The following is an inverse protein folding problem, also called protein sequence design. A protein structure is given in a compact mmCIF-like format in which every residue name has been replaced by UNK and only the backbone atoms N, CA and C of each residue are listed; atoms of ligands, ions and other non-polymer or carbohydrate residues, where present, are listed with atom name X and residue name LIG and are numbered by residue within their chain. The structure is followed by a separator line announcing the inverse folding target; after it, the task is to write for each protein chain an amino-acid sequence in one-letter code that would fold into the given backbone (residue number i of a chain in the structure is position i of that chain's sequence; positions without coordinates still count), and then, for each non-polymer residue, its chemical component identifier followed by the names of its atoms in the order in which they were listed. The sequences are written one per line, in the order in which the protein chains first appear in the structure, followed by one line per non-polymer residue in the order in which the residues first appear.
data_IF_210528042635
#
_entry.id   IF_210528042635
#
_cell.length_a   1.000
_cell.length_b   1.000
_cell.length_c   1.000
_cell.angle_alpha   90.00
_cell.angle_beta   90.00
_cell.angle_gamma   90.00
#
_symmetry.space_group_name_H-M   'P 1'
#
loop_
_entity.id
_entity.type
_entity.pdbx_description
1 polymer ?
#
# COMPACT_ATOMS: atom_id res chain seq x y z
N UNK A 1 -76.86 3.86 -1.08
CA UNK A 1 -75.98 5.13 -0.61
C UNK A 1 -75.06 3.95 -0.02
N UNK A 2 -73.24 3.97 -0.30
CA UNK A 2 -72.84 2.68 0.49
C UNK A 2 -71.25 3.30 -0.84
N UNK A 3 -70.72 4.14 -1.27
CA UNK A 3 -69.86 3.71 -1.70
C UNK A 3 -68.83 5.21 -1.42
N UNK A 4 -68.72 5.41 -0.62
CA UNK A 4 -67.80 6.54 0.22
C UNK A 4 -66.91 5.98 1.33
N UNK A 5 -66.79 5.00 1.54
CA UNK A 5 -65.96 4.96 3.20
C UNK A 5 -64.51 3.98 2.62
N UNK A 6 -64.90 3.23 1.59
CA UNK A 6 -63.80 2.25 1.64
C UNK A 6 -62.73 2.84 0.86
N UNK A 7 -63.10 3.51 -0.10
CA UNK A 7 -62.31 4.92 -1.16
C UNK A 7 -60.96 5.46 -0.18
N UNK A 8 -61.21 5.73 1.47
CA UNK A 8 -60.90 6.14 2.04
C UNK A 8 -59.20 5.45 2.77
N UNK A 9 -59.94 4.06 3.10
CA UNK A 9 -59.09 3.06 3.80
C UNK A 9 -57.91 2.64 2.73
N UNK A 10 -57.88 2.28 1.40
CA UNK A 10 -57.20 2.55 0.45
C UNK A 10 -56.59 3.17 0.11
N UNK A 11 -56.78 4.46 0.23
CA UNK A 11 -55.26 5.36 -0.07
C UNK A 11 -54.41 5.63 0.92
N UNK A 12 -55.37 5.32 2.62
CA UNK A 12 -54.14 5.15 3.54
C UNK A 12 -52.92 4.09 3.70
N UNK A 13 -53.82 3.31 3.00
CA UNK A 13 -52.76 1.95 2.45
C UNK A 13 -51.99 1.77 1.80
N UNK A 14 -52.49 2.96 0.32
CA UNK A 14 -51.50 2.79 -0.72
C UNK A 14 -50.23 3.78 -0.21
N UNK A 15 -50.24 4.64 0.69
CA UNK A 15 -49.60 6.12 0.94
C UNK A 15 -48.38 5.10 1.96
N UNK A 16 -49.23 4.09 2.83
CA UNK A 16 -48.31 3.49 3.47
C UNK A 16 -47.39 2.55 3.44
N UNK A 17 -48.00 2.10 2.21
CA UNK A 17 -46.86 1.11 1.02
C UNK A 17 -45.96 2.06 0.56
N UNK A 18 -46.34 3.02 -0.24
CA UNK A 18 -45.47 3.52 -1.08
C UNK A 18 -44.48 4.25 -0.02
N UNK A 19 -44.71 4.55 1.31
CA UNK A 19 -43.52 4.88 2.20
C UNK A 19 -42.78 3.75 2.29
N UNK A 20 -43.14 2.41 2.73
CA UNK A 20 -42.46 1.16 2.85
C UNK A 20 -41.73 1.01 1.51
N UNK A 21 -42.12 1.07 0.84
CA UNK A 21 -41.18 0.77 -0.43
C UNK A 21 -40.02 1.84 -0.57
N UNK A 22 -40.31 3.41 -0.15
CA UNK A 22 -39.08 4.25 -0.25
C UNK A 22 -38.16 4.05 0.66
N UNK A 23 -38.47 3.49 1.81
CA UNK A 23 -37.88 3.21 3.06
C UNK A 23 -36.57 2.28 2.54
N UNK A 24 -37.47 1.13 2.43
CA UNK A 24 -36.36 0.19 2.05
C UNK A 24 -35.50 0.44 0.63
N UNK A 25 -35.65 0.97 -0.11
CA UNK A 25 -34.82 1.86 -1.36
C UNK A 25 -33.91 2.23 -0.71
N UNK A 26 -33.84 3.68 -0.10
CA UNK A 26 -33.37 3.96 0.85
C UNK A 26 -32.34 3.39 1.82
N UNK A 27 -32.61 2.38 1.97
CA UNK A 27 -31.86 1.84 2.84
C UNK A 27 -30.73 0.51 2.37
N UNK A 28 -31.73 0.57 0.94
CA UNK A 28 -30.70 -0.64 -0.06
C UNK A 28 -29.68 0.62 -0.49
N UNK A 29 -30.03 2.12 -0.70
CA UNK A 29 -28.83 2.80 -0.98
C UNK A 29 -27.55 3.12 -0.05
N UNK A 30 -28.13 3.52 1.29
CA UNK A 30 -27.22 3.62 2.61
C UNK A 30 -26.59 2.08 2.37
N UNK A 31 -26.83 0.75 2.58
CA UNK A 31 -26.18 -0.35 2.07
C UNK A 31 -25.26 -0.44 1.11
N UNK A 32 -25.32 0.26 0.09
CA UNK A 32 -24.42 0.07 -1.10
C UNK A 32 -23.52 1.26 -0.69
N UNK A 33 -23.85 2.00 -0.26
CA UNK A 33 -22.66 3.48 -0.42
C UNK A 33 -21.83 2.82 1.02
N UNK A 34 -22.21 2.42 2.27
CA UNK A 34 -21.35 1.87 3.11
C UNK A 34 -20.44 0.34 2.12
N UNK A 35 -21.22 -0.32 1.47
CA UNK A 35 -20.38 -1.47 1.40
C UNK A 35 -19.27 -0.56 0.26
N UNK A 36 -19.43 0.10 -0.54
CA UNK A 36 -18.33 1.08 -1.25
C UNK A 36 -17.63 1.53 -0.66
N UNK A 37 -18.12 2.37 -0.07
CA UNK A 37 -16.96 3.06 1.14
C UNK A 37 -15.73 1.92 1.54
N UNK A 38 -16.83 0.82 2.63
CA UNK A 38 -15.73 0.09 2.96
C UNK A 38 -14.60 -0.81 1.86
N UNK A 39 -15.21 -0.83 0.95
CA UNK A 39 -14.13 -1.89 -0.28
C UNK A 39 -13.22 -0.61 -0.46
N UNK A 40 -13.92 0.94 -0.55
CA UNK A 40 -12.38 1.74 -1.05
C UNK A 40 -11.44 2.00 0.57
N UNK A 41 -12.03 1.81 1.91
CA UNK A 41 -11.06 1.95 2.55
C UNK A 41 -10.30 0.35 2.50
N UNK A 42 -10.48 -0.77 2.05
CA UNK A 42 -9.84 -1.80 2.13
C UNK A 42 -8.75 -1.30 1.06
N UNK A 43 -9.02 -0.87 -0.05
CA UNK A 43 -8.12 -0.54 -0.90
C UNK A 43 -7.25 0.53 -1.04
N UNK A 44 -7.67 1.53 0.09
CA UNK A 44 -6.80 2.64 0.55
C UNK A 44 -5.53 2.60 1.44
N UNK A 45 -5.89 1.41 2.19
CA UNK A 45 -4.47 1.11 2.99
C UNK A 45 -3.52 -0.08 2.13
N UNK A 46 -2.34 0.67 1.92
CA UNK A 46 -1.23 -0.06 1.37
C UNK A 46 -1.40 -0.16 -0.29
N UNK A 47 -1.69 0.56 -1.09
CA UNK A 47 -0.78 0.66 -2.07
C UNK A 47 0.60 -0.41 -2.46
N UNK A 48 -0.24 -1.57 -3.06
CA UNK A 48 1.03 -2.99 -2.78
C UNK A 48 2.66 -2.35 -2.80
N UNK A 49 3.21 -2.02 -1.75
CA UNK A 49 4.38 -1.65 -1.55
C UNK A 49 5.74 -2.67 -1.64
N UNK A 50 6.15 -3.15 -2.56
CA UNK A 50 6.74 -3.99 -2.31
C UNK A 50 8.05 -4.09 -0.86
N UNK A 51 7.99 -5.38 -0.66
CA UNK A 51 8.73 -5.67 0.58
C UNK A 51 9.75 -5.30 1.23
N UNK A 52 10.77 -4.95 0.07
CA UNK A 52 11.81 -4.23 0.10
C UNK A 52 11.70 -2.54 0.76
N UNK A 53 10.96 -1.89 -0.16
CA UNK A 53 10.59 -0.79 0.32
C UNK A 53 9.90 -0.64 1.35
N UNK A 54 8.89 -1.84 2.05
CA UNK A 54 8.31 -1.65 3.36
C UNK A 54 9.31 -1.87 4.63
N UNK A 55 10.34 -2.16 4.13
CA UNK A 55 11.79 -2.72 5.14
C UNK A 55 12.37 -1.53 5.43
N UNK A 56 12.11 0.18 4.70
CA UNK A 56 12.83 1.03 4.28
C UNK A 56 13.90 0.87 3.53
N UNK A 57 14.29 -0.37 2.33
CA UNK A 57 15.50 -0.61 1.56
C UNK A 57 15.39 -0.11 0.33
N UNK A 58 16.27 0.62 -0.25
CA UNK A 58 16.30 1.21 -1.06
C UNK A 58 16.65 -0.01 -2.49
N UNK A 59 15.90 0.37 -3.70
CA UNK A 59 15.96 -0.80 -4.90
C UNK A 59 17.53 -1.11 -5.04
N UNK A 60 18.26 -0.16 -5.19
CA UNK A 60 19.98 -0.26 -5.15
C UNK A 60 20.64 -1.23 -4.21
N UNK A 61 20.00 -1.13 -2.43
CA UNK A 61 20.54 -1.93 -1.73
C UNK A 61 19.72 -2.96 -1.95
N UNK A 62 18.74 -3.18 -2.00
CA UNK A 62 18.03 -4.34 -2.35
C UNK A 62 19.17 -5.37 -3.72
N UNK A 63 19.07 -5.24 -4.69
CA UNK A 63 19.62 -5.12 -6.33
C UNK A 63 21.08 -5.34 -5.43
N UNK A 64 22.04 -4.73 -5.22
CA UNK A 64 23.17 -5.15 -4.48
C UNK A 64 23.25 -6.25 -3.38
N UNK A 65 22.33 -6.55 -2.48
CA UNK A 65 22.34 -7.65 -1.73
C UNK A 65 21.93 -9.09 -2.61
N UNK A 66 21.45 -8.87 -3.51
CA UNK A 66 20.82 -10.11 -4.47
C UNK A 66 22.01 -10.42 -5.40
N UNK A 67 23.19 -9.10 -5.90
CA UNK A 67 23.89 -9.68 -6.65
C UNK A 67 25.31 -9.94 -5.83
N UNK A 68 25.03 -9.73 -4.36
CA UNK A 68 26.52 -10.36 -3.71
C UNK A 68 25.90 -11.71 -3.60
N UNK A 69 24.58 -12.19 -3.37
CA UNK A 69 23.81 -13.75 -2.80
C UNK A 69 24.97 -14.28 -3.88
N UNK A 70 24.65 -14.29 -5.15
CA UNK A 70 24.67 -14.86 -6.48
C UNK A 70 26.14 -14.88 -6.73
N UNK A 71 27.37 -13.66 -6.95
CA UNK A 71 28.03 -14.48 -7.04
C UNK A 71 28.96 -15.04 -5.65
N UNK A 72 28.65 -15.18 -4.51
CA UNK A 72 29.14 -16.08 -4.04
C UNK A 72 28.95 -17.54 -4.35
N UNK A 73 27.69 -18.12 -4.85
CA UNK A 73 27.50 -18.89 -5.45
C UNK A 73 28.18 -19.53 -6.31
N UNK A 74 29.40 -18.70 -6.98
CA UNK A 74 30.13 -19.25 -8.24
C UNK A 74 31.24 -20.19 -7.83
N UNK A 75 31.50 -20.72 -8.70
CA UNK A 75 32.55 -21.52 -8.69
C UNK A 75 33.79 -20.85 -8.99
N UNK A 76 35.23 -20.90 -8.53
CA UNK A 76 36.36 -20.58 -9.07
C UNK A 76 36.85 -20.92 -10.40
N UNK A 77 37.40 -19.74 -11.15
CA UNK A 77 37.74 -18.46 -10.79
C UNK A 77 36.83 -17.41 -10.92
N UNK A 78 35.49 -17.66 -11.35
CA UNK A 78 34.79 -16.38 -11.75
C UNK A 78 33.71 -15.95 -10.09
N UNK A 79 34.44 -16.44 -9.49
CA UNK A 79 33.78 -16.13 -8.29
C UNK A 79 35.32 -15.41 -7.70
N UNK A 80 36.07 -15.78 -7.94
CA UNK A 80 37.22 -14.20 -7.15
C UNK A 80 36.93 -12.73 -8.11
N UNK A 81 37.00 -13.10 -9.52
CA UNK A 81 36.70 -12.42 -10.64
C UNK A 81 35.78 -11.57 -10.05
N UNK A 82 34.05 -12.04 -9.90
CA UNK A 82 33.28 -11.15 -9.47
C UNK A 82 33.52 -10.50 -7.93
N UNK A 83 33.65 -11.28 -7.14
CA UNK A 83 33.72 -10.76 -5.84
C UNK A 83 34.61 -9.11 -5.94
N UNK A 84 35.90 -9.35 -6.63
CA UNK A 84 36.47 -7.76 -7.24
C UNK A 84 35.68 -7.07 -7.37
N UNK A 85 34.37 -7.33 -7.20
CA UNK A 85 33.69 -6.04 -7.92
C UNK A 85 32.89 -5.46 -6.75
N UNK A 86 32.68 -6.13 -5.67
CA UNK A 86 31.62 -5.54 -4.92
C UNK A 86 32.45 -5.02 -3.88
N UNK A 87 33.64 -4.59 -3.68
CA UNK A 87 34.58 -3.96 -3.14
C UNK A 87 34.11 -2.36 -3.50
N UNK A 88 33.62 -1.96 -1.85
CA UNK A 88 33.10 -0.33 -2.20
C UNK A 88 33.68 0.17 -1.64
N UNK A 89 35.25 1.20 -1.66
CA UNK A 89 36.11 2.03 -0.61
C UNK A 89 35.69 3.22 -0.52
N UNK A 90 34.92 4.36 0.35
CA UNK A 90 34.36 5.50 -0.12
C UNK A 90 34.44 6.03 1.27
N UNK A 91 35.10 7.72 0.83
CA UNK A 91 34.59 8.30 2.70
C UNK A 91 33.58 9.51 2.00
N UNK A 92 32.40 9.67 2.94
CA UNK A 92 31.29 10.58 3.20
C UNK A 92 31.48 11.46 3.82
N UNK A 93 31.37 12.76 3.97
CA UNK A 93 31.28 13.79 4.36
C UNK A 93 29.63 14.52 4.09
N UNK A 94 29.01 14.61 5.65
CA UNK A 94 28.16 15.39 5.24
C UNK A 94 28.32 16.68 5.45
N UNK A 95 27.92 17.92 4.66
CA UNK A 95 28.45 19.40 5.05
C UNK A 95 26.99 20.03 5.51
N UNK A 96 27.32 20.64 6.36
CA UNK A 96 25.87 21.68 7.05
C UNK A 96 26.52 22.99 7.77
N UNK A 97 25.90 23.76 7.21
CA UNK A 97 26.38 25.09 7.93
C UNK A 97 27.86 25.79 6.94
N UNK A 98 27.67 25.40 5.82
CA UNK A 98 29.00 25.65 4.96
C UNK A 98 30.30 24.87 5.62
N UNK A 99 30.42 23.99 6.57
CA UNK A 99 31.86 22.91 7.18
C UNK A 99 31.19 21.46 7.01
N UNK A 100 32.42 21.19 6.32
CA UNK A 100 32.60 19.41 6.43
C UNK A 100 32.24 18.85 7.52
N UNK A 101 31.72 17.69 7.75
CA UNK A 101 31.53 17.15 9.04
C UNK A 101 32.65 15.91 8.84
N UNK A 102 32.36 15.41 10.22
CA UNK A 102 33.81 14.38 10.47
C UNK A 102 33.62 13.03 8.60
N UNK A 103 34.44 12.66 8.67
CA UNK A 103 34.59 11.78 7.00
C UNK A 103 33.64 10.48 8.00
N UNK A 104 32.73 9.64 7.43
CA UNK A 104 32.29 8.63 8.05
C UNK A 104 32.93 7.69 6.41
N UNK A 105 33.87 6.93 7.06
CA UNK A 105 34.73 5.81 6.02
C UNK A 105 33.74 4.82 6.06
N UNK A 106 33.60 4.18 5.12
CA UNK A 106 33.27 3.03 4.70
C UNK A 106 34.55 2.05 4.12
N UNK A 107 34.73 1.11 4.89
CA UNK A 107 36.02 0.21 4.67
C UNK A 107 35.09 -1.12 4.39
N UNK A 108 35.04 -1.88 3.43
CA UNK A 108 34.47 -3.32 3.37
C UNK A 108 35.52 -4.17 3.76
N UNK A 109 36.82 -4.30 4.37
CA UNK A 109 37.68 -4.56 4.86
C UNK A 109 37.70 -5.15 6.82
N UNK A 110 36.54 -5.82 6.83
CA UNK A 110 37.30 -6.24 8.26
C UNK A 110 39.08 -6.28 8.78
N UNK A 111 39.27 -6.03 9.77
CA UNK A 111 40.63 -6.15 10.36
C UNK A 111 40.85 -8.08 10.51
#
# INVERSE_FOLDING_TARGET
MGLGLEAHGERESLIRRDQRSEIRERESLIRRDQKSERIRERMGSSGAVPFWRAAGMTYITYSNICANMVRNCMKEPLKSQSINREKVHFSFSKWVDGKPQNPTIRSDTLP
#
